data_IF_789686525749
#
_entry.id   IF_789686525749
#
_cell.length_a   1.000
_cell.length_b   1.000
_cell.length_c   1.000
_cell.angle_alpha   90.00
_cell.angle_beta   90.00
_cell.angle_gamma   90.00
#
_symmetry.space_group_name_H-M   'P 1'
#
loop_
_entity.id
_entity.type
_entity.pdbx_description
1 polymer ?
#
# COMPACT_ATOMS: atom_id res chain seq x y z
N UNK A 1 -1.84 -34.46 -34.46
CA UNK A 1 -1.06 -33.39 -34.03
C UNK A 1 -1.52 -31.95 -33.93
N UNK A 2 -1.85 -31.16 -34.82
CA UNK A 2 -3.01 -29.88 -35.13
C UNK A 2 -3.67 -29.81 -33.14
N UNK A 3 -4.43 -31.04 -32.90
CA UNK A 3 -5.53 -30.51 -31.74
C UNK A 3 -4.45 -30.26 -30.24
N UNK A 4 -3.46 -31.16 -30.51
CA UNK A 4 -2.67 -31.02 -29.47
C UNK A 4 -1.83 -29.70 -29.44
N UNK A 5 -1.47 -28.87 -30.19
CA UNK A 5 -0.74 -27.84 -30.68
C UNK A 5 -1.96 -26.31 -29.53
N UNK A 6 -2.84 -26.71 -30.40
CA UNK A 6 -4.10 -26.10 -29.73
C UNK A 6 -4.72 -26.07 -28.27
N UNK A 7 -4.62 -27.32 -27.75
CA UNK A 7 -4.41 -27.24 -26.43
C UNK A 7 -3.24 -26.66 -25.76
N UNK A 8 -2.68 -26.84 -26.02
CA UNK A 8 -1.27 -26.31 -25.72
C UNK A 8 -1.14 -24.90 -25.55
N UNK A 9 -1.64 -23.89 -26.27
CA UNK A 9 -1.89 -22.40 -26.68
C UNK A 9 -2.86 -22.22 -25.35
N UNK A 10 -4.40 -22.90 -25.31
CA UNK A 10 -5.27 -22.75 -24.97
C UNK A 10 -4.69 -22.90 -22.22
N UNK A 11 -3.52 -23.95 -22.58
CA UNK A 11 -3.56 -23.90 -21.27
C UNK A 11 -2.27 -23.39 -20.79
N UNK A 12 -1.67 -21.96 -21.08
CA UNK A 12 -1.39 -21.02 -20.91
C UNK A 12 -1.47 -19.50 -21.14
N UNK A 13 -3.13 -19.37 -21.17
CA UNK A 13 -3.62 -18.05 -20.80
C UNK A 13 -4.20 -17.91 -19.43
N UNK A 14 -3.22 -16.92 -18.84
CA UNK A 14 -3.71 -16.88 -17.26
C UNK A 14 -5.30 -16.66 -17.69
N UNK A 15 -6.23 -16.91 -16.24
CA UNK A 15 -7.17 -16.48 -15.65
C UNK A 15 -7.42 -15.10 -15.78
N UNK A 16 -9.07 -15.15 -16.28
CA UNK A 16 -9.31 -13.60 -15.88
C UNK A 16 -8.70 -12.89 -14.19
N UNK A 17 -8.95 -14.14 -13.28
CA UNK A 17 -8.39 -13.95 -12.00
C UNK A 17 -7.32 -13.43 -11.53
N UNK A 18 -6.53 -14.26 -12.49
CA UNK A 18 -5.11 -14.55 -12.09
C UNK A 18 -4.39 -13.24 -12.89
N UNK A 19 -5.41 -12.41 -14.10
CA UNK A 19 -4.49 -11.58 -14.49
C UNK A 19 -4.77 -10.22 -13.81
N UNK A 20 -5.86 -10.39 -12.94
CA UNK A 20 -5.93 -9.11 -11.92
C UNK A 20 -5.20 -9.57 -10.62
N UNK A 21 -4.87 -10.50 -10.09
CA UNK A 21 -3.96 -10.93 -9.19
C UNK A 21 -2.52 -9.98 -9.39
N UNK A 22 -2.15 -10.75 -10.75
CA UNK A 22 -0.60 -9.63 -11.09
C UNK A 22 -0.73 -8.09 -11.07
N UNK A 23 -2.04 -7.55 -11.75
CA UNK A 23 -2.16 -5.88 -11.84
C UNK A 23 -1.87 -5.72 -9.97
N UNK A 24 -2.57 -6.60 -9.56
CA UNK A 24 -2.52 -6.04 -7.76
C UNK A 24 -1.32 -5.86 -7.66
N UNK A 25 -0.69 -7.18 -7.45
CA UNK A 25 0.50 -7.24 -7.46
C UNK A 25 1.89 -6.17 -7.54
N UNK A 26 1.32 -5.84 -9.01
CA UNK A 26 2.18 -4.94 -9.72
C UNK A 26 2.15 -3.57 -8.80
N UNK A 27 0.81 -3.52 -9.03
CA UNK A 27 0.66 -1.54 -8.43
C UNK A 27 1.45 -1.71 -6.42
N UNK A 28 1.04 -2.93 -6.11
CA UNK A 28 1.54 -2.88 -4.29
C UNK A 28 2.90 -2.89 -4.80
N UNK A 29 3.83 -3.18 -6.07
CA UNK A 29 5.24 -3.46 -5.90
C UNK A 29 6.11 -2.06 -6.01
N UNK A 30 4.55 -1.09 -7.02
CA UNK A 30 5.26 0.27 -7.29
C UNK A 30 4.91 0.82 -6.09
N UNK A 31 4.01 1.02 -5.20
CA UNK A 31 3.84 1.86 -4.38
C UNK A 31 4.68 1.31 -2.77
N UNK A 32 4.93 0.37 -2.99
CA UNK A 32 6.54 -0.20 -1.91
C UNK A 32 7.75 0.34 -2.43
N UNK A 33 7.99 0.68 -3.96
CA UNK A 33 9.24 0.88 -4.11
C UNK A 33 9.72 2.58 -4.20
N UNK A 34 7.61 3.05 -4.11
CA UNK A 34 8.48 4.65 -4.33
C UNK A 34 8.43 4.72 -2.89
N UNK A 35 7.49 4.06 -1.68
CA UNK A 35 7.70 4.59 0.04
C UNK A 35 9.36 4.27 -0.27
N UNK A 36 10.09 3.47 -0.25
CA UNK A 36 11.70 2.94 -0.44
C UNK A 36 12.25 3.87 -0.42
N UNK A 37 11.99 4.66 -1.95
CA UNK A 37 12.70 6.01 -2.22
C UNK A 37 12.25 6.95 -1.85
N UNK A 38 11.05 6.94 -1.14
CA UNK A 38 10.56 8.46 -0.13
C UNK A 38 11.83 8.10 1.23
N UNK A 39 11.60 6.80 1.70
CA UNK A 39 12.39 6.64 3.04
C UNK A 39 14.13 6.75 2.30
N UNK A 40 14.62 6.65 1.17
CA UNK A 40 15.99 6.45 1.39
C UNK A 40 16.14 8.23 1.16
N UNK A 41 15.43 9.01 0.82
CA UNK A 41 15.64 10.41 0.08
C UNK A 41 15.57 11.14 1.44
N UNK A 42 14.44 10.64 2.57
CA UNK A 42 14.27 11.43 3.70
C UNK A 42 15.46 11.35 4.69
N UNK A 43 15.88 9.93 4.72
CA UNK A 43 17.14 9.85 5.79
C UNK A 43 18.54 10.31 4.96
N UNK A 44 18.37 10.78 3.67
CA UNK A 44 19.42 11.80 2.93
C UNK A 44 19.71 13.16 3.10
N UNK A 45 18.06 13.76 3.04
CA UNK A 45 18.09 14.91 3.48
C UNK A 45 17.42 15.26 2.11
N UNK A 46 16.47 15.33 1.35
CA UNK A 46 15.41 15.31 0.10
C UNK A 46 15.25 17.12 -0.43
N UNK A 47 15.31 17.21 -1.25
CA UNK A 47 15.32 18.74 -1.96
C UNK A 47 13.14 18.62 -2.60
N UNK A 48 12.90 19.54 -2.41
CA UNK A 48 11.39 20.15 -3.08
C UNK A 48 11.53 19.38 -4.52
N UNK A 49 12.42 19.35 -5.52
CA UNK A 49 12.37 18.79 -6.33
C UNK A 49 12.10 17.21 -6.46
N UNK A 50 12.75 16.26 -5.66
CA UNK A 50 12.69 14.98 -5.22
C UNK A 50 11.30 14.47 -4.67
N UNK A 51 10.87 15.77 -3.64
CA UNK A 51 9.58 15.54 -3.23
C UNK A 51 8.25 15.73 -4.05
N UNK A 52 8.85 16.61 -5.41
CA UNK A 52 7.71 17.26 -6.19
C UNK A 52 7.71 15.69 -7.13
N UNK A 53 8.83 15.26 -7.43
CA UNK A 53 9.10 14.03 -8.17
C UNK A 53 8.09 12.44 -8.12
N UNK A 54 8.43 11.72 -6.26
CA UNK A 54 7.39 11.18 -5.54
C UNK A 54 6.44 11.62 -5.88
N UNK A 55 5.73 13.01 -5.31
CA UNK A 55 4.54 13.20 -5.39
C UNK A 55 3.36 12.72 -7.03
N UNK A 56 4.58 13.48 -8.12
CA UNK A 56 4.27 13.09 -9.20
C UNK A 56 4.05 11.43 -9.87
N UNK A 57 4.97 10.77 -9.19
CA UNK A 57 4.74 9.11 -9.60
C UNK A 57 3.58 8.57 -8.53
N UNK A 58 3.06 9.30 -7.33
CA UNK A 58 2.23 8.50 -6.62
C UNK A 58 0.45 9.37 -7.26
N UNK A 59 0.43 10.04 -7.96
CA UNK A 59 -0.23 10.23 -8.67
C UNK A 59 -0.82 9.74 -9.81
N UNK A 60 0.42 8.92 -10.42
CA UNK A 60 0.58 7.75 -11.84
C UNK A 60 -0.36 6.80 -11.35
N UNK A 61 0.07 6.55 -9.84
CA UNK A 61 -0.47 5.12 -9.25
C UNK A 61 -1.60 5.23 -8.98
N UNK A 62 -2.38 6.56 -8.50
CA UNK A 62 -3.66 6.54 -8.60
C UNK A 62 -4.59 6.59 -9.53
N UNK A 63 -3.99 6.68 -10.74
CA UNK A 63 -4.60 6.76 -12.32
C UNK A 63 -4.92 5.19 -12.86
N UNK A 64 -3.87 3.66 -11.97
CA UNK A 64 -4.62 2.77 -12.24
C UNK A 64 -5.19 2.14 -11.39
N UNK A 65 -5.99 2.40 -9.78
CA UNK A 65 -6.32 2.23 -9.21
C UNK A 65 -8.10 1.84 -9.98
N UNK A 66 -8.92 2.78 -10.63
CA UNK A 66 -9.99 2.55 -11.40
C UNK A 66 -10.65 0.95 -12.27
N UNK A 67 -9.06 0.89 -13.18
CA UNK A 67 -9.19 -0.48 -13.47
C UNK A 67 -8.97 -2.06 -12.89
N UNK A 68 -7.97 -1.65 -11.97
CA UNK A 68 -7.99 -2.61 -10.98
C UNK A 68 -9.22 -2.91 -9.92
N UNK A 69 -10.12 -2.10 -9.57
CA UNK A 69 -11.53 -1.68 -9.23
C UNK A 69 -12.47 -2.44 -9.74
N UNK A 70 -12.39 -2.41 -11.30
CA UNK A 70 -13.35 -2.54 -12.06
C UNK A 70 -13.24 -3.82 -12.39
N UNK A 71 -12.07 -4.43 -12.37
CA UNK A 71 -11.41 -5.95 -12.78
C UNK A 71 -11.16 -6.78 -11.49
N UNK A 72 -11.97 -6.34 -10.30
CA UNK A 72 -11.94 -7.13 -9.19
C UNK A 72 -13.47 -7.17 -9.12
N UNK A 73 -14.03 -6.44 -9.37
CA UNK A 73 -15.88 -6.37 -9.00
C UNK A 73 -16.37 -7.16 -10.17
N UNK A 74 -15.49 -6.96 -11.63
CA UNK A 74 -15.91 -8.29 -12.66
C UNK A 74 -15.48 -9.62 -12.46
N UNK A 75 -14.52 -10.12 -11.09
CA UNK A 75 -14.33 -11.31 -11.16
C UNK A 75 -15.12 -11.81 -10.07
N UNK A 76 -15.10 -10.69 -9.01
CA UNK A 76 -16.67 -11.21 -7.69
C UNK A 76 -17.81 -11.35 -8.90
N UNK A 77 -18.25 -10.67 -9.58
CA UNK A 77 -19.34 -10.73 -10.29
C UNK A 77 -19.28 -11.93 -11.54
N UNK A 78 -18.61 -12.28 -11.87
CA UNK A 78 -18.09 -13.73 -12.71
C UNK A 78 -18.74 -15.15 -11.55
N UNK A 79 -17.96 -15.00 -10.43
CA UNK A 79 -17.91 -16.52 -9.52
C UNK A 79 -19.54 -15.80 -9.32
N UNK A 80 -20.50 -15.10 -9.33
CA UNK A 80 -22.24 -15.27 -8.70
C UNK A 80 -22.60 -16.42 -9.59
N UNK A 81 -22.12 -16.37 -11.17
CA UNK A 81 -22.68 -16.88 -11.98
C UNK A 81 -22.37 -18.14 -12.37
N UNK A 82 -20.73 -19.06 -12.08
CA UNK A 82 -20.34 -19.97 -12.42
C UNK A 82 -20.05 -20.98 -10.73
N UNK A 83 -20.96 -21.50 -10.58
CA UNK A 83 -20.61 -22.22 -9.10
C UNK A 83 -19.15 -23.48 -8.84
N UNK A 84 -18.58 -23.37 -10.07
CA UNK A 84 -17.50 -23.95 -10.14
C UNK A 84 -15.85 -22.98 -10.19
N UNK A 85 -16.57 -22.03 -10.22
CA UNK A 85 -15.13 -20.73 -10.03
C UNK A 85 -15.44 -20.53 -8.27
N UNK A 86 -13.90 -20.53 -8.28
CA UNK A 86 -13.61 -20.39 -6.51
C UNK A 86 -13.92 -19.20 -5.86
N UNK A 87 -15.65 -19.26 -5.23
CA UNK A 87 -15.97 -17.94 -4.69
C UNK A 87 -15.10 -16.78 -3.85
N UNK A 88 -14.71 -18.01 -2.73
CA UNK A 88 -13.15 -17.26 -2.07
C UNK A 88 -11.98 -16.80 -2.56
N UNK A 89 -11.68 -17.48 -3.47
CA UNK A 89 -10.69 -16.18 -4.26
C UNK A 89 -10.97 -15.25 -4.77
N UNK A 90 -12.45 -14.98 -5.64
CA UNK A 90 -12.91 -14.04 -6.25
C UNK A 90 -12.91 -13.28 -5.26
N UNK A 91 -13.32 -13.26 -3.78
CA UNK A 91 -13.95 -12.53 -3.01
C UNK A 91 -12.75 -11.94 -2.50
N UNK A 92 -11.31 -12.80 -2.24
CA UNK A 92 -10.52 -12.51 -1.70
C UNK A 92 -9.23 -11.42 -2.77
N UNK A 93 -9.72 -11.73 -4.12
CA UNK A 93 -9.05 -10.45 -5.04
C UNK A 93 -9.61 -9.13 -4.64
N UNK A 94 -11.32 -9.68 -4.72
CA UNK A 94 -12.14 -8.08 -4.59
C UNK A 94 -11.37 -7.13 -3.01
N UNK A 95 -11.42 -8.20 -1.87
CA UNK A 95 -10.59 -7.13 -0.74
C UNK A 95 -9.41 -7.05 -1.11
N UNK A 96 -8.76 -7.61 -1.81
CA UNK A 96 -7.17 -7.12 -1.72
C UNK A 96 -7.19 -6.05 -2.90
N UNK A 97 -8.12 -5.80 -3.52
CA UNK A 97 -8.12 -4.68 -4.76
C UNK A 97 -8.49 -3.66 -3.82
N UNK A 98 -9.39 -3.53 -3.03
CA UNK A 98 -10.32 -2.16 -1.88
C UNK A 98 -9.09 -1.98 -0.86
N UNK A 99 -8.27 -2.98 -0.28
CA UNK A 99 -6.98 -2.40 0.68
C UNK A 99 -6.00 -1.54 -0.43
N UNK A 100 -5.73 -2.25 -1.57
CA UNK A 100 -4.36 -1.68 -2.37
C UNK A 100 -4.75 0.10 -2.86
N UNK A 101 -6.18 0.04 -3.07
CA UNK A 101 -6.45 1.25 -3.14
C UNK A 101 -6.28 2.03 -1.96
N UNK A 102 -7.18 1.85 -1.14
CA UNK A 102 -6.62 2.75 0.38
C UNK A 102 -5.36 2.91 0.71
N UNK A 103 -4.01 1.93 0.48
CA UNK A 103 -2.99 1.99 0.44
C UNK A 103 -2.27 3.17 -0.43
N UNK A 104 -2.98 2.75 -1.99
CA UNK A 104 -2.19 4.03 -2.96
C UNK A 104 -2.96 5.57 -2.52
N UNK A 105 -3.98 5.60 -2.18
CA UNK A 105 -4.25 6.90 -1.40
C UNK A 105 -3.49 7.71 0.13
N UNK A 106 -3.34 6.47 0.84
CA UNK A 106 -2.08 6.82 1.66
C UNK A 106 -0.79 7.31 1.39
N UNK A 107 -0.01 6.32 0.34
CA UNK A 107 1.16 6.58 -0.49
C UNK A 107 1.25 8.02 -1.07
N UNK A 108 0.11 8.22 -1.45
CA UNK A 108 -0.26 9.58 -1.75
C UNK A 108 -0.08 10.45 -1.35
N UNK A 109 -1.30 10.66 0.13
CA UNK A 109 -1.00 12.06 1.36
C UNK A 109 0.16 11.80 1.57
N UNK A 110 1.23 10.81 1.99
CA UNK A 110 2.75 10.91 2.21
C UNK A 110 3.25 11.56 1.37
N UNK A 111 3.38 11.08 0.43
CA UNK A 111 3.98 12.01 -0.93
C UNK A 111 3.77 13.48 -0.96
N UNK A 112 2.78 13.81 -0.65
CA UNK A 112 2.17 15.00 -0.62
C UNK A 112 2.89 15.90 0.94
N UNK A 113 2.69 15.27 1.97
CA UNK A 113 3.18 15.67 3.22
C UNK A 113 4.72 16.02 2.76
N UNK A 114 5.47 14.86 2.63
CA UNK A 114 6.78 15.36 2.38
C UNK A 114 7.45 16.31 1.07
N UNK A 115 6.24 16.81 0.11
CA UNK A 115 6.65 17.66 -0.68
C UNK A 115 6.19 19.16 0.09
N UNK A 116 5.03 19.32 0.74
CA UNK A 116 4.64 20.51 1.44
C UNK A 116 5.68 20.72 2.86
N UNK A 117 5.68 19.73 3.62
CA UNK A 117 7.07 19.58 4.01
C UNK A 117 8.63 20.26 3.60
N UNK A 118 9.01 20.17 2.17
CA UNK A 118 9.98 20.72 2.20
C UNK A 118 9.77 22.03 1.60
N UNK A 119 8.66 22.53 0.70
CA UNK A 119 8.32 24.06 0.66
C UNK A 119 8.39 24.61 2.05
N UNK A 120 8.11 23.64 3.06
CA UNK A 120 7.80 25.25 4.21
C UNK A 120 9.19 25.02 5.72
N UNK A 121 10.08 24.17 5.07
CA UNK A 121 11.91 24.76 5.57
C UNK A 121 11.74 23.31 6.01
N UNK A 122 11.22 22.18 5.58
CA UNK A 122 11.70 21.07 5.91
C UNK A 122 11.49 20.11 7.14
N UNK A 123 11.91 19.42 7.62
CA UNK A 123 11.26 18.61 8.70
C UNK A 123 12.78 18.78 9.57
N UNK A 124 12.46 18.35 10.79
CA UNK A 124 13.65 18.44 12.02
C UNK A 124 14.81 17.35 11.75
N UNK A 125 15.82 17.33 12.07
CA UNK A 125 16.46 15.95 11.87
C UNK A 125 16.65 15.19 12.82
N UNK A 126 15.71 14.66 13.74
CA UNK A 126 15.59 14.01 14.38
C UNK A 126 14.39 13.13 14.23
N UNK A 127 13.01 13.86 14.03
CA UNK A 127 12.26 13.14 12.90
C UNK A 127 12.64 12.69 11.77
N UNK A 128 13.66 13.60 10.69
CA UNK A 128 13.72 12.82 9.71
C UNK A 128 14.28 11.05 9.70
N UNK A 129 14.87 10.84 10.72
CA UNK A 129 15.15 8.71 11.08
C UNK A 129 13.94 8.24 11.09
N UNK A 130 13.39 8.55 11.82
CA UNK A 130 12.14 7.98 12.29
C UNK A 130 11.22 7.92 11.28
N UNK A 131 10.80 8.87 10.41
CA UNK A 131 10.16 8.81 9.17
C UNK A 131 10.44 7.87 8.10
N UNK A 132 12.44 7.82 7.73
CA UNK A 132 13.02 7.07 6.62
C UNK A 132 12.77 5.81 7.28
N UNK A 133 12.79 5.61 8.27
CA UNK A 133 11.98 3.49 9.47
C UNK A 133 11.02 3.28 9.19
N UNK A 134 9.99 4.37 9.77
CA UNK A 134 8.56 4.24 9.46
C UNK A 134 8.41 3.53 7.75
N UNK A 135 8.76 4.54 6.78
CA UNK A 135 8.32 4.27 5.77
C UNK A 135 9.08 3.26 4.84
N UNK A 136 10.40 3.08 5.57
CA UNK A 136 10.62 1.50 4.94
C UNK A 136 10.25 0.40 5.45
N UNK A 137 9.73 0.36 6.66
CA UNK A 137 8.94 -0.81 7.49
C UNK A 137 8.12 -1.08 6.76
N UNK A 138 6.86 0.37 6.41
CA UNK A 138 5.56 -0.09 5.77
C UNK A 138 5.86 -0.29 3.78
N UNK A 139 7.09 -0.10 3.40
CA UNK A 139 7.37 -0.75 2.10
C UNK A 139 7.52 -1.86 2.05
N UNK A 140 8.26 -2.74 2.91
CA UNK A 140 8.49 -3.97 3.80
C UNK A 140 7.35 -4.49 3.72
N UNK A 141 6.26 -4.19 4.54
CA UNK A 141 4.93 -4.65 5.23
C UNK A 141 3.90 -4.89 3.46
N UNK A 142 4.18 -4.03 2.87
CA UNK A 142 3.27 -4.13 1.29
C UNK A 142 4.15 -4.97 0.54
N UNK A 143 4.72 -4.78 0.16
CA UNK A 143 6.39 -6.19 -0.54
C UNK A 143 5.42 -7.56 0.05
N UNK A 144 5.82 -7.60 1.31
CA UNK A 144 5.66 -9.00 1.96
C UNK A 144 3.84 -9.27 1.71
N UNK A 145 3.02 -8.64 1.66
CA UNK A 145 1.58 -8.61 1.51
C UNK A 145 1.06 -8.96 0.34
N UNK A 146 1.64 -8.90 -0.55
CA UNK A 146 1.69 -8.81 -2.24
C UNK A 146 2.51 -9.96 -2.81
N UNK A 147 3.83 -9.78 -2.17
CA UNK A 147 4.62 -10.83 -2.76
C UNK A 147 3.91 -12.72 -2.64
N UNK A 148 3.38 -13.01 -3.57
CA UNK A 148 2.27 -14.02 -2.81
C UNK A 148 2.68 -15.51 -3.36
N UNK A 149 2.01 -16.66 -2.64
CA UNK A 149 2.41 -18.14 -3.15
C UNK A 149 2.66 -18.88 -1.75
N UNK A 150 2.84 -18.85 -0.66
CA UNK A 150 3.10 -19.70 0.05
C UNK A 150 2.49 -19.72 1.64
N UNK A 151 1.57 -20.96 1.92
CA UNK A 151 1.01 -20.68 3.49
C UNK A 151 1.76 -20.10 3.86
N UNK A 152 2.86 -20.65 4.66
CA UNK A 152 3.95 -20.26 5.41
C UNK A 152 4.10 -18.71 5.41
N UNK A 153 3.40 -18.03 5.08
CA UNK A 153 4.40 -16.52 4.89
C UNK A 153 2.62 -15.51 5.37
N UNK A 154 1.91 -16.41 5.95
CA UNK A 154 1.05 -15.26 6.61
C UNK A 154 1.48 -14.81 8.01
N UNK A 155 2.23 -15.48 8.84
CA UNK A 155 2.72 -15.19 10.18
C UNK A 155 3.89 -14.23 9.60
N UNK A 156 4.71 -13.93 8.62
CA UNK A 156 5.60 -13.19 7.87
C UNK A 156 5.20 -11.84 7.61
N UNK A 157 3.91 -11.75 6.84
CA UNK A 157 3.15 -11.17 6.47
C UNK A 157 2.70 -10.16 8.02
N UNK A 158 2.17 -10.91 8.95
CA UNK A 158 1.56 -10.05 9.80
C UNK A 158 2.68 -9.31 11.01
N UNK A 159 4.19 -10.06 10.52
CA UNK A 159 5.03 -9.78 11.22
C UNK A 159 5.43 -8.38 10.52
N UNK A 160 5.60 -8.51 9.65
CA UNK A 160 5.98 -6.92 8.73
C UNK A 160 4.79 -5.96 8.95
N UNK A 161 3.32 -6.36 8.69
CA UNK A 161 2.49 -5.30 9.40
C UNK A 161 2.59 -5.09 10.71
N UNK A 162 2.51 -5.84 11.93
CA UNK A 162 3.55 -5.07 13.18
C UNK A 162 4.58 -4.26 13.17
N UNK A 163 5.73 -5.00 12.71
CA UNK A 163 6.34 -3.73 12.46
C UNK A 163 6.16 -2.50 11.75
N UNK A 164 5.97 -2.17 11.35
CA UNK A 164 5.01 -1.26 10.28
C UNK A 164 4.34 -0.10 11.33
N UNK A 165 3.44 -0.86 12.31
CA UNK A 165 3.08 -0.15 13.27
C UNK A 165 3.43 0.08 14.41
N UNK A 166 4.88 -0.37 14.85
CA UNK A 166 5.86 -0.01 16.06
C UNK A 166 6.64 0.65 15.16
N UNK A 167 7.26 0.90 14.31
CA UNK A 167 7.80 2.32 13.51
C UNK A 167 6.77 3.34 13.24
N UNK A 168 5.88 3.10 13.22
CA UNK A 168 4.76 4.23 13.16
C UNK A 168 4.72 4.58 14.61
N UNK A 169 4.27 4.23 15.68
CA UNK A 169 4.23 4.18 17.51
C UNK A 169 5.42 4.94 17.23
N UNK A 170 6.80 4.84 17.15
CA UNK A 170 7.85 5.54 17.55
C UNK A 170 8.25 6.74 16.74
N UNK A 171 8.04 7.08 15.19
CA UNK A 171 7.92 8.27 14.91
C UNK A 171 6.81 9.21 15.99
N UNK A 172 5.43 8.55 16.21
CA UNK A 172 4.69 9.29 17.23
C UNK A 172 5.27 10.12 18.15
N UNK A 173 6.13 9.10 19.32
CA UNK A 173 6.71 9.57 20.24
C UNK A 173 7.86 10.53 20.15
N UNK A 174 8.50 10.04 18.77
CA UNK A 174 10.01 10.96 18.60
C UNK A 174 8.88 12.67 18.73
N UNK A 175 7.57 12.46 17.66
CA UNK A 175 6.90 14.31 17.53
C UNK A 175 6.21 14.63 18.56
N UNK A 176 6.07 13.76 19.39
CA UNK A 176 5.91 13.89 21.22
C UNK A 176 6.95 14.65 21.68
N UNK A 177 8.26 13.96 21.82
CA UNK A 177 9.08 14.77 22.22
C UNK A 177 9.40 16.17 21.93
N UNK A 178 10.07 16.07 20.74
CA UNK A 178 10.43 17.32 19.55
C UNK A 178 9.11 18.24 19.62
N UNK A 179 8.10 18.12 20.24
CA UNK A 179 6.28 19.39 19.90
C UNK A 179 7.02 20.46 20.72
N UNK A 180 8.21 20.48 22.07
CA UNK A 180 8.50 21.58 22.74
C UNK A 180 9.37 22.63 22.48
N UNK A 181 9.90 22.18 20.93
CA UNK A 181 10.99 23.33 20.31
C UNK A 181 10.62 22.88 18.87
N UNK A 182 9.31 22.29 18.25
CA UNK A 182 9.18 22.17 16.98
C UNK A 182 7.96 23.49 16.56
N UNK A 183 7.59 23.71 15.46
CA UNK A 183 6.61 24.58 14.80
C UNK A 183 5.66 23.59 15.04
N UNK A 184 4.59 24.40 15.62
CA UNK A 184 3.33 23.43 15.43
C UNK A 184 2.81 22.79 13.29
N UNK A 185 3.38 23.35 12.95
CA UNK A 185 2.99 22.55 11.33
C UNK A 185 3.71 21.82 10.99
N UNK A 186 4.69 21.70 12.03
CA UNK A 186 5.68 20.42 11.21
C UNK A 186 5.19 19.06 12.24
N UNK A 187 4.74 19.91 13.57
CA UNK A 187 4.32 18.22 14.36
C UNK A 187 2.77 17.60 13.48
N UNK A 188 2.01 18.90 13.01
CA UNK A 188 0.54 18.26 12.71
C UNK A 188 0.86 17.92 11.39
N UNK A 189 1.91 17.87 10.10
CA UNK A 189 2.50 16.98 9.48
C UNK A 189 3.06 15.64 9.35
N UNK A 190 4.01 16.10 10.72
CA UNK A 190 4.35 14.38 11.11
C UNK A 190 3.16 13.46 11.58
N UNK A 191 2.25 14.11 12.19
CA UNK A 191 1.12 13.08 13.10
C UNK A 191 0.08 12.90 11.84
N UNK A 192 0.11 13.24 10.94
CA UNK A 192 -0.56 13.15 9.78
C UNK A 192 -0.06 12.12 8.93
N UNK A 193 1.33 12.20 8.96
CA UNK A 193 2.46 10.73 8.34
C UNK A 193 1.81 9.98 8.99
N UNK A 194 2.29 9.28 10.53
CA UNK A 194 1.99 8.50 11.56
C UNK A 194 0.37 7.76 11.17
N UNK A 195 -0.70 8.65 10.91
CA UNK A 195 -1.89 8.41 10.68
C UNK A 195 -2.51 7.72 9.49
N UNK A 196 -0.89 7.91 8.26
CA UNK A 196 -1.26 7.40 7.22
C UNK A 196 -0.86 5.88 7.14
N UNK A 197 0.24 5.66 7.79
CA UNK A 197 1.35 4.92 8.27
C UNK A 197 0.42 3.37 8.88
N UNK A 198 -0.55 4.25 9.77
CA UNK A 198 -1.77 3.27 10.99
C UNK A 198 -2.71 2.89 9.63
N UNK A 199 -3.39 3.90 8.77
CA UNK A 199 -4.14 3.08 7.53
C UNK A 199 -3.53 2.68 6.94
N UNK A 200 -2.55 2.44 6.29
CA UNK A 200 -1.54 1.74 5.77
C UNK A 200 -1.49 0.00 6.40
N UNK A 201 -1.00 -0.09 7.35
CA UNK A 201 -1.21 -1.33 8.15
C UNK A 201 -2.20 -1.99 8.48
N UNK A 202 -3.48 -1.08 8.65
CA UNK A 202 -4.89 -1.41 8.80
C UNK A 202 -5.43 -1.96 7.17
N UNK A 203 -4.71 -1.63 6.30
CA UNK A 203 -5.29 -1.89 5.20
C UNK A 203 -4.59 -3.56 4.60
N UNK A 204 -3.63 -3.64 5.10
CA UNK A 204 -2.82 -4.69 5.18
C UNK A 204 -3.63 -6.16 5.88
N UNK A 205 -3.78 -5.48 7.04
CA UNK A 205 -4.40 -6.49 7.90
C UNK A 205 -6.06 -6.75 7.42
N UNK A 206 -6.15 -8.30 7.17
CA UNK A 206 -7.37 -8.55 6.79
C UNK A 206 -8.52 -8.63 8.26
N UNK A 207 -7.66 -8.48 9.25
CA UNK A 207 -9.21 -8.64 10.00
C UNK A 207 -8.95 -7.77 10.88
N UNK A 208 -8.60 -6.18 10.46
CA UNK A 208 -8.65 -4.88 10.82
C UNK A 208 -10.45 -4.59 10.09
N UNK A 209 -11.18 -4.01 11.51
CA UNK A 209 -13.06 -3.55 11.43
C UNK A 209 -12.84 -2.72 10.42
N UNK A 210 -12.02 -1.78 10.07
CA UNK A 210 -11.83 -0.69 9.15
C UNK A 210 -11.93 -1.40 7.61
N UNK A 211 -11.57 -2.16 7.44
CA UNK A 211 -11.85 -3.06 6.20
C UNK A 211 -12.91 -3.74 6.32
N UNK A 212 -13.37 -4.47 7.04
CA UNK A 212 -14.73 -5.46 7.59
C UNK A 212 -15.86 -3.90 7.07
N UNK A 213 -15.90 -3.01 7.72
CA UNK A 213 -17.15 -2.08 7.12
C UNK A 213 -17.33 -1.59 5.52
N UNK A 214 -16.03 -1.86 4.98
CA UNK A 214 -16.04 -1.47 3.75
C UNK A 214 -16.61 -2.37 2.81
N UNK A 215 -16.66 -3.94 3.47
CA UNK A 215 -16.94 -5.07 2.56
C UNK A 215 -18.54 -5.40 2.90
N UNK A 216 -18.80 -5.10 4.05
CA UNK A 216 -20.51 -5.28 4.75
C UNK A 216 -21.03 -4.16 4.21
N UNK A 217 -21.49 -3.30 2.75
CA UNK A 217 -22.00 -2.30 2.63
C UNK A 217 -23.38 -2.70 3.97
N UNK A 218 -24.12 -2.04 5.01
CA UNK A 218 -25.51 -2.18 5.65
C UNK A 218 -26.73 -2.71 4.59
N UNK A 219 -27.04 -3.68 4.80
CA UNK A 219 -27.99 -4.51 4.29
C UNK A 219 -29.61 -3.57 4.39
#
# INVERSE_FOLDING_TARGET
>A
AAVAIAFSYFSHAKTPAGRTVDKISSLANKCAKLLGEMSEGVAAGYTQKEAGNWLAKARLLMEAVPAIRAQSVEARGHARWFPTAEKDEAEEIYIRGIALEHTVVQVRTIARTLFDSAVSGGIADSTKKQIAVALSAVSYAISSKYETESASQDDSNQSATSDARDAGAALAESLIEDAKDADQEQIVRGLSMVANIERIADSLDQNSPALKDVITPDE
#
